data_IF_308498195707
#
_entry.id   IF_308498195707
#
_cell.length_a   1.000
_cell.length_b   1.000
_cell.length_c   1.000
_cell.angle_alpha   90.00
_cell.angle_beta   90.00
_cell.angle_gamma   90.00
#
_symmetry.space_group_name_H-M   'P 1'
#
loop_
_entity.id
_entity.type
_entity.pdbx_description
1 polymer ?
#
# COMPACT_ATOMS: atom_id res chain seq x y z
N UNK A 1 -14.33 -13.27 -8.76
CA UNK A 1 -13.19 -12.79 -8.73
C UNK A 1 -13.70 -11.34 -8.67
N UNK A 2 -13.61 -10.59 -7.26
CA UNK A 2 -13.53 -9.34 -7.09
C UNK A 2 -12.28 -8.66 -7.68
N UNK A 3 -12.88 -7.44 -8.47
CA UNK A 3 -11.43 -6.57 -8.96
C UNK A 3 -10.80 -5.87 -7.58
N UNK A 4 -11.35 -5.60 -6.70
CA UNK A 4 -11.05 -5.26 -5.49
C UNK A 4 -9.82 -5.75 -4.88
N UNK A 5 -9.54 -7.04 -4.96
CA UNK A 5 -8.68 -7.73 -4.11
C UNK A 5 -7.39 -7.69 -4.18
N UNK A 6 -7.34 -6.47 -4.72
CA UNK A 6 -5.75 -6.21 -4.82
C UNK A 6 -4.91 -6.96 -6.52
N UNK A 7 -3.79 -7.24 -5.97
CA UNK A 7 -2.50 -8.06 -6.93
C UNK A 7 -2.69 -9.45 -6.62
N UNK A 8 -2.56 -10.51 -7.66
CA UNK A 8 -2.71 -11.92 -7.41
C UNK A 8 -2.13 -12.11 -6.24
N UNK A 9 -1.06 -12.09 -5.82
CA UNK A 9 0.04 -12.29 -4.29
C UNK A 9 -1.22 -11.89 -3.24
N UNK A 10 -1.88 -10.88 -3.40
CA UNK A 10 -2.75 -10.74 -2.10
C UNK A 10 -4.16 -11.07 -2.17
N UNK A 11 -4.07 -11.68 -3.12
CA UNK A 11 -6.42 -12.19 -2.82
C UNK A 11 -6.26 -12.89 -1.80
N UNK A 12 -7.51 -12.65 -1.43
CA UNK A 12 -8.04 -13.21 -0.06
C UNK A 12 -7.20 -12.60 1.13
N UNK A 13 -6.44 -11.67 0.97
CA UNK A 13 -6.18 -10.73 2.34
C UNK A 13 -6.65 -9.47 2.59
N UNK A 14 -7.45 -9.80 3.97
CA UNK A 14 -8.30 -8.57 4.32
C UNK A 14 -7.36 -7.36 4.28
N UNK A 15 -7.70 -6.12 3.76
CA UNK A 15 -7.35 -4.77 3.24
C UNK A 15 -7.14 -3.77 4.93
N UNK A 16 -6.66 -3.24 5.10
CA UNK A 16 -6.40 -2.24 6.28
C UNK A 16 -6.63 -0.87 5.37
N UNK A 17 -8.12 -0.25 5.54
CA UNK A 17 -7.95 0.86 4.90
C UNK A 17 -7.43 2.39 5.44
N UNK A 18 -6.50 2.66 5.19
CA UNK A 18 -5.56 4.13 5.83
C UNK A 18 -5.59 5.56 4.71
N UNK A 19 -6.07 6.50 5.43
CA UNK A 19 -5.78 7.73 4.99
C UNK A 19 -4.40 8.70 5.52
N UNK A 20 -3.88 8.91 4.53
CA UNK A 20 -2.51 9.79 4.81
C UNK A 20 -2.44 10.45 3.67
N UNK A 21 -2.22 12.07 3.92
CA UNK A 21 -2.13 13.47 3.01
C UNK A 21 -3.17 13.02 1.74
N UNK A 22 -5.04 13.38 2.09
CA UNK A 22 -5.56 13.30 1.18
C UNK A 22 -6.23 11.86 0.26
N UNK A 23 -4.78 11.05 0.42
CA UNK A 23 -4.77 9.56 -0.31
C UNK A 23 -5.56 8.83 0.36
N UNK A 24 -6.26 7.97 0.08
CA UNK A 24 -6.68 6.44 0.50
C UNK A 24 -5.82 5.53 0.09
N UNK A 25 -5.89 5.00 1.24
CA UNK A 25 -5.22 3.49 0.45
C UNK A 25 -5.85 2.24 1.23
N UNK A 26 -6.19 0.93 0.53
CA UNK A 26 -6.01 -0.26 1.03
C UNK A 26 -4.88 -1.05 1.03
N UNK A 27 -4.24 -1.23 2.57
CA UNK A 27 -2.97 -1.90 2.38
C UNK A 27 -3.37 -3.45 3.08
N UNK A 28 -2.52 -4.31 2.37
CA UNK A 28 -2.79 -5.79 2.20
C UNK A 28 -1.27 -6.26 2.84
N UNK A 29 -1.17 -6.99 3.99
CA UNK A 29 0.36 -7.56 3.82
C UNK A 29 0.39 -9.29 3.90
N UNK A 30 1.10 -9.65 3.92
CA UNK A 30 1.23 -10.88 3.52
C UNK A 30 2.70 -11.43 3.64
N UNK A 31 3.02 -11.87 4.88
CA UNK A 31 4.08 -11.96 5.65
C UNK A 31 5.11 -10.84 5.38
N UNK A 32 6.27 -10.57 4.65
CA UNK A 32 7.31 -9.69 4.69
C UNK A 32 6.38 -8.65 3.47
N UNK A 33 5.56 -9.27 2.26
CA UNK A 33 4.87 -7.97 1.54
C UNK A 33 4.35 -7.34 1.80
N UNK A 34 4.10 -6.31 1.01
CA UNK A 34 2.76 -5.03 1.40
C UNK A 34 2.45 -4.63 -0.11
N UNK A 35 1.14 -4.50 0.07
CA UNK A 35 0.63 -3.82 -1.22
C UNK A 35 -0.30 -2.80 -0.39
N UNK A 36 -0.17 -1.49 -0.90
CA UNK A 36 -0.94 -0.30 -0.75
C UNK A 36 -1.68 0.10 -2.01
N UNK A 37 -2.88 -0.24 -2.37
CA UNK A 37 -3.70 0.40 -3.60
C UNK A 37 -4.28 1.63 -2.82
N UNK A 38 -4.17 2.94 -3.47
CA UNK A 38 -4.65 3.46 -3.85
C UNK A 38 -6.32 3.33 -4.24
N UNK A 39 -7.09 4.11 -3.65
CA UNK A 39 -9.05 3.55 -3.67
C UNK A 39 -9.88 4.86 -3.66
N UNK A 40 -8.69 6.09 -3.80
CA UNK A 40 -9.94 7.48 -4.03
C UNK A 40 -9.32 7.79 -5.43
N UNK A 41 -10.17 8.70 -5.87
CA UNK A 41 -10.09 9.14 -6.42
C UNK A 41 -9.91 10.84 -6.54
N UNK A 42 -8.54 11.36 -6.76
CA UNK A 42 -8.08 13.05 -6.97
C UNK A 42 -6.85 13.01 -8.24
N UNK A 43 -7.76 13.40 -8.98
CA UNK A 43 -6.86 14.38 -10.43
C UNK A 43 -5.80 12.88 -10.64
N UNK A 44 -4.62 13.35 -11.09
CA UNK A 44 -3.79 12.36 -11.92
C UNK A 44 -2.42 12.28 -11.10
N UNK A 45 -2.27 11.89 -9.84
CA UNK A 45 -0.90 11.97 -9.23
C UNK A 45 -0.05 11.28 -9.65
N UNK A 46 1.33 11.29 -9.94
CA UNK A 46 2.35 10.76 -10.82
C UNK A 46 2.62 9.43 -9.68
N UNK A 47 3.31 8.31 -10.41
CA UNK A 47 3.65 7.49 -8.79
C UNK A 47 4.44 8.17 -7.74
N UNK A 48 6.06 9.47 -8.50
CA UNK A 48 6.69 10.09 -7.28
C UNK A 48 5.64 11.18 -6.32
N UNK A 49 4.58 10.84 -6.69
CA UNK A 49 3.61 11.75 -5.69
C UNK A 49 3.23 10.87 -4.86
N UNK A 50 2.88 9.50 -5.40
CA UNK A 50 2.14 8.36 -4.79
C UNK A 50 2.83 7.70 -3.46
N UNK A 51 4.52 7.41 -4.08
CA UNK A 51 5.26 6.68 -3.24
C UNK A 51 5.58 6.96 -2.46
N UNK A 52 5.93 7.93 -1.57
CA UNK A 52 6.31 8.67 -0.59
C UNK A 52 4.88 8.49 0.92
N UNK A 53 4.26 8.85 0.01
CA UNK A 53 2.54 8.75 0.67
C UNK A 53 2.41 7.46 1.75
N UNK A 54 2.24 6.34 0.12
CA UNK A 54 2.15 5.28 0.75
C UNK A 54 2.99 4.79 1.28
N UNK A 55 4.43 5.03 1.00
CA UNK A 55 5.14 4.40 2.32
C UNK A 55 4.98 4.73 3.71
N UNK A 56 4.98 5.84 3.81
CA UNK A 56 4.24 6.39 5.46
C UNK A 56 2.63 5.09 5.59
N UNK A 57 1.61 5.21 4.62
CA UNK A 57 0.42 4.29 5.32
C UNK A 57 1.24 2.88 5.29
N UNK A 58 1.81 2.56 4.61
CA UNK A 58 2.71 1.19 5.25
C UNK A 58 3.11 1.23 6.46
N UNK A 59 4.19 2.32 6.75
CA UNK A 59 4.67 2.06 8.00
C UNK A 59 3.53 2.33 9.10
N UNK A 60 2.51 3.10 8.33
CA UNK A 60 1.90 2.89 9.76
C UNK A 60 1.07 1.60 10.44
N UNK A 61 0.60 0.81 9.11
CA UNK A 61 -0.04 -0.26 8.90
C UNK A 61 0.89 -1.12 9.77
N UNK A 62 2.21 -1.37 9.43
CA UNK A 62 2.89 -2.84 10.30
C UNK A 62 3.84 -2.42 11.52
N UNK A 63 3.46 -1.22 11.86
CA UNK A 63 3.92 -0.43 12.86
C UNK A 63 5.42 0.08 13.30
N UNK A 64 6.38 -0.27 11.95
CA UNK A 64 7.63 0.04 12.34
C UNK A 64 8.09 0.63 10.96
N UNK A 65 9.51 0.99 11.20
CA UNK A 65 10.09 2.56 10.14
C UNK A 65 10.56 1.57 9.18
N UNK A 66 10.51 -0.23 9.31
CA UNK A 66 11.87 -0.64 8.34
C UNK A 66 10.94 -1.16 7.20
N UNK A 67 10.52 -0.63 6.12
CA UNK A 67 9.47 -0.64 4.80
C UNK A 67 10.38 -0.12 4.01
N UNK A 68 10.56 -0.93 2.94
CA UNK A 68 11.20 -0.67 1.57
C UNK A 68 10.26 -0.66 0.31
N UNK A 69 9.61 0.58 -0.03
CA UNK A 69 9.35 0.20 -2.08
C UNK A 69 9.95 -0.42 -2.89
N UNK A 70 9.18 -1.66 -3.58
CA UNK A 70 9.98 -2.32 -4.01
C UNK A 70 9.67 -2.29 -5.81
N UNK A 71 8.35 -1.11 -5.70
CA UNK A 71 7.65 -0.92 -7.31
C UNK A 71 6.66 -0.01 -6.51
N UNK A 72 6.42 0.99 -8.05
CA UNK A 72 5.15 2.07 -7.38
C UNK A 72 4.98 2.36 -8.66
N UNK A 73 3.50 2.41 -8.93
CA UNK A 73 3.01 3.57 -10.26
C UNK A 73 2.01 4.16 -9.32
N UNK A 74 0.46 5.21 -10.21
CA UNK A 74 -0.13 5.83 -9.61
C UNK A 74 -0.94 5.35 -8.65
N UNK A 75 -1.30 3.47 -9.05
CA UNK A 75 -2.49 3.48 -8.61
C UNK A 75 -1.83 1.84 -7.39
N UNK A 76 -0.48 1.70 -7.72
CA UNK A 76 -0.59 0.62 -6.76
C UNK A 76 0.93 0.89 -6.10
N UNK A 77 1.22 0.55 -4.89
CA UNK A 77 2.91 0.59 -4.73
C UNK A 77 2.90 -0.89 -3.90
N UNK A 78 4.07 -1.35 -3.66
CA UNK A 78 4.39 -2.66 -3.63
C UNK A 78 5.40 -2.00 -2.39
N UNK A 79 5.67 -3.34 -1.55
CA UNK A 79 7.09 -3.25 -0.47
C UNK A 79 7.43 -4.29 0.01
N UNK A 80 8.51 -4.26 0.97
CA UNK A 80 9.21 -5.16 1.86
C UNK A 80 8.57 -4.86 3.03
N UNK A 81 8.89 -5.24 3.98
CA UNK A 81 8.93 -4.59 5.44
C UNK A 81 9.85 -6.29 6.61
N UNK A 82 10.47 -5.76 7.69
CA UNK A 82 11.38 -6.43 8.60
C UNK A 82 10.29 -6.14 9.48
N UNK A 83 9.49 -5.82 9.85
CA UNK A 83 9.41 -5.23 11.30
C UNK A 83 8.79 -7.05 12.38
N UNK A 84 8.79 -6.58 13.03
CA UNK A 84 8.04 -7.74 13.88
C UNK A 84 6.97 -7.84 14.17
N UNK A 85 6.23 -8.99 14.06
CA UNK A 85 4.90 -9.18 15.17
C UNK A 85 4.43 -9.84 15.48
#
# INVERSE_FOLDING_TARGET
>A
MSCDDGSYAFQGIHAQTVRHKNMKFDIRVRGPMIEALRINAMGFPSARQVRPIALQAMRQVVGCEDVAVTWADPSVVLGVHACDF
#
